data_IF_037950089378
#
_entry.id   IF_037950089378
#
_cell.length_a   1.000
_cell.length_b   1.000
_cell.length_c   1.000
_cell.angle_alpha   90.00
_cell.angle_beta   90.00
_cell.angle_gamma   90.00
#
_symmetry.space_group_name_H-M   'P 1'
#
loop_
_entity.id
_entity.type
_entity.pdbx_description
1 polymer ?
#
# COMPACT_ATOMS: atom_id res chain seq x y z
N UNK A 1 -60.53 5.66 59.26
CA UNK A 1 -60.85 4.22 59.21
C UNK A 1 -60.24 3.62 58.01
N UNK A 2 -58.65 2.85 58.52
CA UNK A 2 -58.67 2.06 57.77
C UNK A 2 -58.63 1.48 56.20
N UNK A 3 -57.71 1.29 55.45
CA UNK A 3 -56.72 -0.43 55.36
C UNK A 3 -55.47 -0.13 54.43
N UNK A 4 -55.21 -0.31 55.04
CA UNK A 4 -53.29 -0.70 54.40
C UNK A 4 -53.71 -1.40 53.42
N UNK A 5 -53.07 -1.65 51.99
CA UNK A 5 -52.86 -2.99 51.10
C UNK A 5 -51.36 -2.77 50.53
N UNK A 6 -50.45 -3.36 51.01
CA UNK A 6 -49.59 -3.28 50.02
C UNK A 6 -49.60 -4.59 49.06
N UNK A 7 -49.27 -3.91 48.13
CA UNK A 7 -48.86 -5.48 47.01
C UNK A 7 -47.69 -4.66 46.14
N UNK A 8 -46.73 -5.53 46.89
CA UNK A 8 -45.34 -5.46 45.97
C UNK A 8 -45.32 -6.66 45.26
N UNK A 9 -45.09 -6.15 44.00
CA UNK A 9 -45.00 -6.82 42.77
C UNK A 9 -43.65 -6.56 42.18
N UNK A 10 -42.74 -6.91 42.27
CA UNK A 10 -41.36 -7.01 41.75
C UNK A 10 -41.29 -7.62 40.52
N UNK A 11 -41.43 -6.79 39.25
CA UNK A 11 -41.41 -7.31 37.92
C UNK A 11 -39.41 -7.14 38.26
N UNK A 12 -38.96 -8.36 38.16
CA UNK A 12 -37.93 -8.79 37.55
C UNK A 12 -38.06 -8.60 35.87
N UNK A 13 -37.05 -7.12 35.76
CA UNK A 13 -37.19 -7.03 34.05
C UNK A 13 -35.82 -7.41 34.54
N UNK A 14 -35.49 -8.78 33.62
CA UNK A 14 -34.35 -9.68 32.90
C UNK A 14 -33.98 -8.57 31.63
N UNK A 15 -33.25 -7.99 32.07
CA UNK A 15 -32.15 -7.15 31.31
C UNK A 15 -31.09 -8.17 30.89
N UNK A 16 -30.88 -8.88 29.90
CA UNK A 16 -30.27 -9.65 28.71
C UNK A 16 -29.62 -8.30 28.54
N UNK A 17 -28.24 -8.05 29.70
CA UNK A 17 -27.08 -7.06 28.78
C UNK A 17 -26.49 -7.85 28.10
N UNK A 18 -26.63 -8.02 26.29
CA UNK A 18 -25.76 -7.93 25.63
C UNK A 18 -24.58 -7.22 26.03
N UNK A 19 -23.70 -7.51 27.11
CA UNK A 19 -22.23 -7.09 27.33
C UNK A 19 -21.53 -7.49 25.83
N UNK A 20 -21.72 -7.27 25.01
CA UNK A 20 -20.32 -7.35 23.87
C UNK A 20 -19.37 -6.89 24.98
N UNK A 21 -18.12 -8.43 25.13
CA UNK A 21 -17.25 -8.45 25.77
C UNK A 21 -16.12 -8.36 24.70
N UNK A 22 -16.14 -7.15 24.31
CA UNK A 22 -15.11 -6.94 23.21
C UNK A 22 -13.91 -7.49 24.37
N UNK A 23 -13.72 -8.19 23.85
CA UNK A 23 -12.72 -9.26 23.40
C UNK A 23 -11.11 -8.56 23.50
N UNK A 24 -10.46 -7.94 24.52
CA UNK A 24 -9.43 -6.69 24.07
C UNK A 24 -8.16 -8.40 23.75
N UNK A 25 -7.36 -8.37 22.66
CA UNK A 25 -6.55 -9.43 22.48
C UNK A 25 -5.14 -9.40 23.42
N UNK A 26 -4.69 -10.38 23.58
CA UNK A 26 -3.79 -10.12 24.50
C UNK A 26 -2.70 -9.94 24.18
N UNK A 27 -1.39 -8.97 24.08
CA UNK A 27 -0.26 -8.86 23.70
C UNK A 27 0.98 -10.29 23.15
N UNK A 28 0.25 -11.48 23.80
CA UNK A 28 1.19 -12.64 23.13
C UNK A 28 0.09 -12.71 21.98
N UNK A 29 -1.16 -13.06 22.13
CA UNK A 29 -1.52 -12.97 21.13
C UNK A 29 -1.34 -12.45 19.77
N UNK A 30 -0.74 -10.86 19.84
CA UNK A 30 -0.49 -9.80 19.00
C UNK A 30 1.35 -10.86 18.25
N UNK A 31 1.64 -11.30 19.64
CA UNK A 31 3.12 -11.49 19.56
C UNK A 31 3.16 -13.04 18.60
N UNK A 32 2.25 -13.52 18.41
CA UNK A 32 2.31 -14.97 18.11
C UNK A 32 1.93 -14.74 16.72
N UNK A 33 0.33 -14.48 16.51
CA UNK A 33 -0.09 -13.75 15.26
C UNK A 33 1.18 -13.48 14.45
N UNK A 34 2.02 -12.47 14.90
CA UNK A 34 2.97 -11.60 14.52
C UNK A 34 4.28 -12.34 13.70
N UNK A 35 4.36 -13.01 14.63
CA UNK A 35 5.23 -14.38 14.18
C UNK A 35 4.80 -15.85 13.50
N UNK A 36 3.49 -16.11 13.27
CA UNK A 36 3.04 -16.70 12.65
C UNK A 36 2.92 -16.26 11.43
N UNK A 37 2.25 -14.62 11.08
CA UNK A 37 2.39 -14.48 9.87
C UNK A 37 3.30 -14.26 9.33
N UNK A 38 4.68 -14.02 9.41
CA UNK A 38 5.87 -13.85 8.69
C UNK A 38 6.49 -15.23 8.45
N UNK A 39 6.41 -16.17 9.90
CA UNK A 39 7.35 -17.68 9.47
C UNK A 39 6.22 -18.61 8.58
N UNK A 40 5.29 -18.02 7.87
CA UNK A 40 4.03 -18.86 7.42
C UNK A 40 3.99 -20.20 8.00
N UNK A 41 3.57 -19.76 9.28
CA UNK A 41 2.89 -20.64 10.23
C UNK A 41 1.23 -20.75 10.41
N UNK A 42 1.19 -21.37 9.30
CA UNK A 42 -0.54 -21.31 9.18
C UNK A 42 -1.29 -22.50 9.98
N UNK A 43 -0.75 -23.14 10.59
CA UNK A 43 -1.37 -23.67 12.00
C UNK A 43 -1.56 -22.75 13.35
N UNK A 44 -0.45 -21.81 13.60
CA UNK A 44 -0.62 -21.20 14.81
C UNK A 44 -2.11 -19.82 13.88
N UNK A 45 -1.59 -19.06 12.96
CA UNK A 45 -2.50 -18.35 12.17
C UNK A 45 -4.28 -19.17 12.45
N UNK A 46 -4.64 -20.13 12.15
CA UNK A 46 -5.94 -20.84 12.10
C UNK A 46 -6.05 -20.88 13.88
N UNK A 47 -5.28 -21.05 14.77
CA UNK A 47 -5.53 -21.15 16.20
C UNK A 47 -5.74 -19.95 16.66
N UNK A 48 -5.24 -19.16 16.06
CA UNK A 48 -5.57 -18.05 16.63
C UNK A 48 -7.19 -16.98 15.87
N UNK A 49 -7.15 -17.26 14.96
CA UNK A 49 -8.71 -17.05 14.05
C UNK A 49 -9.63 -17.70 15.03
N UNK A 50 -9.58 -19.07 15.32
CA UNK A 50 -10.62 -19.68 16.09
C UNK A 50 -11.07 -19.62 17.28
N UNK A 51 -9.39 -18.58 17.80
CA UNK A 51 -9.53 -17.93 19.17
C UNK A 51 -10.30 -16.63 19.18
N UNK A 52 -10.98 -16.37 18.16
CA UNK A 52 -11.41 -15.03 18.14
C UNK A 52 -10.81 -13.62 17.65
N UNK A 53 -9.29 -14.26 17.32
CA UNK A 53 -8.41 -13.07 17.06
C UNK A 53 -8.67 -12.30 15.83
N UNK A 54 -8.40 -11.00 15.74
CA UNK A 54 -9.38 -10.42 14.33
C UNK A 54 -8.06 -10.78 13.24
N UNK A 55 -8.37 -10.91 11.88
CA UNK A 55 -7.54 -11.28 10.94
C UNK A 55 -6.91 -9.87 10.33
N UNK A 56 -7.59 -8.57 11.19
CA UNK A 56 -7.20 -7.38 10.49
C UNK A 56 -6.36 -6.68 11.68
N UNK A 57 -6.03 -7.90 13.02
CA UNK A 57 -4.82 -7.28 13.90
C UNK A 57 -3.59 -6.85 13.51
N UNK A 58 -2.99 -5.65 14.17
CA UNK A 58 -1.77 -4.69 13.86
C UNK A 58 -0.81 -5.62 15.07
N UNK A 59 0.02 -5.39 14.37
CA UNK A 59 1.60 -5.76 15.18
C UNK A 59 1.75 -4.28 16.16
N UNK A 60 3.21 -4.51 17.27
CA UNK A 60 3.41 -3.37 17.81
C UNK A 60 3.61 -2.07 16.97
N UNK A 61 3.78 -2.38 15.56
CA UNK A 61 5.12 -1.11 15.27
C UNK A 61 3.31 -0.66 14.64
N UNK A 62 2.47 -1.36 14.63
CA UNK A 62 0.92 -1.13 13.60
C UNK A 62 0.63 -1.67 12.07
N UNK A 63 1.77 -2.27 11.55
CA UNK A 63 1.47 -3.48 10.73
C UNK A 63 0.13 -4.06 10.59
N UNK A 64 -0.70 -4.49 9.65
CA UNK A 64 -1.79 -5.66 9.63
C UNK A 64 -0.53 -6.86 9.16
N UNK A 65 -1.81 -8.15 9.35
CA UNK A 65 -0.94 -9.47 9.47
C UNK A 65 -1.06 -9.70 8.44
N UNK A 66 -1.32 -9.65 7.47
CA UNK A 66 -1.36 -9.79 5.92
C UNK A 66 -0.78 -8.91 5.01
N UNK A 67 0.00 -8.07 5.65
CA UNK A 67 0.77 -6.95 5.28
C UNK A 67 2.14 -7.54 5.20
N UNK A 68 2.37 -8.02 6.81
CA UNK A 68 3.36 -8.74 7.14
C UNK A 68 3.66 -10.40 6.41
N UNK A 69 3.07 -10.60 6.24
CA UNK A 69 2.76 -12.30 5.36
C UNK A 69 3.34 -11.81 4.01
N UNK A 70 2.61 -10.90 3.37
CA UNK A 70 3.11 -10.42 2.09
C UNK A 70 4.19 -10.01 2.37
N UNK A 71 4.93 -8.82 2.90
CA UNK A 71 6.70 -8.66 3.08
C UNK A 71 7.91 -9.98 2.91
N UNK A 72 6.76 -10.77 4.06
CA UNK A 72 7.75 -11.88 3.78
C UNK A 72 7.26 -13.09 3.50
N UNK A 73 6.58 -12.72 2.29
CA UNK A 73 5.95 -14.28 1.10
C UNK A 73 5.61 -15.32 1.58
N UNK A 74 4.75 -15.52 2.77
CA UNK A 74 4.35 -16.46 3.65
C UNK A 74 2.95 -16.79 3.09
N UNK A 75 3.29 -17.46 1.66
CA UNK A 75 2.15 -17.96 0.52
C UNK A 75 0.89 -19.05 1.28
N UNK A 76 0.76 -19.65 2.27
CA UNK A 76 -0.16 -20.11 2.44
C UNK A 76 -1.10 -19.61 3.66
N UNK A 77 -0.18 -18.15 4.25
CA UNK A 77 -0.62 -17.29 5.36
C UNK A 77 -1.73 -16.16 4.50
N UNK A 78 -0.89 -16.16 3.44
CA UNK A 78 -1.30 -15.12 2.48
C UNK A 78 -3.00 -15.38 1.55
N UNK A 79 -2.81 -17.17 1.48
CA UNK A 79 -3.50 -17.47 0.89
C UNK A 79 -5.30 -17.62 2.00
N UNK A 80 -4.72 -18.23 2.95
CA UNK A 80 -5.89 -18.44 4.32
C UNK A 80 -6.52 -17.11 4.97
N UNK A 81 -5.26 -15.95 5.24
CA UNK A 81 -6.26 -15.12 5.62
C UNK A 81 -6.92 -14.07 4.16
N UNK A 82 -6.54 -14.02 2.71
CA UNK A 82 -7.17 -13.27 1.70
C UNK A 82 -8.82 -14.04 2.12
N UNK A 83 -8.80 -15.48 1.95
CA UNK A 83 -9.69 -16.02 2.15
C UNK A 83 -10.98 -15.66 3.44
N UNK A 84 -10.65 -15.18 4.19
CA UNK A 84 -11.43 -14.86 5.62
C UNK A 84 -12.52 -13.58 5.20
N UNK A 85 -13.79 -13.88 5.54
CA UNK A 85 -14.88 -13.08 4.89
C UNK A 85 -14.45 -11.67 5.10
N UNK A 86 -14.17 -11.92 6.52
CA UNK A 86 -13.51 -10.35 7.33
C UNK A 86 -12.48 -9.52 7.22
N UNK A 87 -11.63 -10.35 6.71
CA UNK A 87 -10.63 -9.00 6.33
C UNK A 87 -10.63 -8.30 5.29
N UNK A 88 -9.77 -7.04 5.79
CA UNK A 88 -9.64 -5.87 5.12
C UNK A 88 -8.60 -5.78 4.03
N UNK A 89 -8.17 -6.29 2.61
CA UNK A 89 -7.28 -6.90 1.46
C UNK A 89 -6.57 -5.44 1.24
N UNK A 90 -6.96 -4.08 1.48
CA UNK A 90 -6.43 -2.97 1.30
C UNK A 90 -6.41 -2.46 2.85
N UNK A 91 -6.29 -3.03 3.85
CA UNK A 91 -5.97 -2.72 5.12
C UNK A 91 -4.26 -1.87 5.23
N UNK A 92 -4.23 -0.30 5.38
CA UNK A 92 -2.21 0.08 5.54
C UNK A 92 -2.29 -0.25 6.84
N UNK A 93 -0.97 0.08 6.55
CA UNK A 93 -0.47 0.23 7.98
C UNK A 93 0.34 1.84 8.44
N UNK A 94 0.50 2.00 9.46
CA UNK A 94 0.64 3.56 9.91
C UNK A 94 1.05 4.24 9.22
N UNK A 95 2.03 3.75 8.39
CA UNK A 95 2.69 4.61 7.16
C UNK A 95 1.92 4.85 6.10
N UNK A 96 0.39 4.10 5.76
CA UNK A 96 -0.54 4.55 4.14
C UNK A 96 -0.16 3.06 3.66
N UNK A 97 0.84 2.50 3.97
CA UNK A 97 1.10 1.37 3.34
C UNK A 97 0.35 0.21 3.01
N UNK A 98 -0.03 -0.62 1.90
CA UNK A 98 -1.05 -1.44 2.02
C UNK A 98 -0.27 -2.71 1.73
N UNK A 99 -1.05 -3.88 1.71
CA UNK A 99 -0.29 -5.12 1.40
C UNK A 99 0.23 -5.13 -0.23
N UNK A 100 -0.77 -4.60 -1.20
CA UNK A 100 -0.34 -4.52 -2.25
C UNK A 100 0.85 -3.55 -2.75
N UNK A 101 1.21 -2.67 -1.99
CA UNK A 101 2.14 -1.90 -2.00
C UNK A 101 3.40 -2.26 -1.73
N UNK A 102 3.28 -2.99 -0.59
CA UNK A 102 4.41 -4.36 -0.28
C UNK A 102 4.79 -4.84 -0.97
N UNK A 103 4.04 -5.70 -1.64
CA UNK A 103 4.46 -6.59 -2.81
C UNK A 103 4.70 -5.76 -3.89
N UNK A 104 4.36 -4.86 -4.21
CA UNK A 104 4.88 -4.07 -5.65
C UNK A 104 6.45 -3.69 -5.28
N UNK A 105 6.90 -3.07 -4.26
CA UNK A 105 8.46 -3.12 -4.22
C UNK A 105 9.01 -3.81 -4.09
N UNK A 106 8.76 -5.27 -3.47
CA UNK A 106 9.15 -6.06 -3.33
C UNK A 106 9.74 -7.02 -4.95
N UNK A 107 8.91 -6.06 -5.77
CA UNK A 107 8.72 -7.05 -7.39
C UNK A 107 7.95 -8.36 -7.75
N UNK A 108 7.13 -8.41 -6.19
CA UNK A 108 6.73 -10.20 -5.97
C UNK A 108 5.50 -10.21 -7.27
N UNK A 109 5.41 -10.21 -8.53
CA UNK A 109 4.26 -10.29 -9.48
C UNK A 109 3.18 -10.87 -9.00
N UNK A 110 3.79 -12.38 -8.60
CA UNK A 110 2.31 -13.68 -8.40
C UNK A 110 1.83 -13.03 -7.41
N UNK A 111 2.07 -12.29 -6.17
CA UNK A 111 1.15 -11.97 -5.31
C UNK A 111 0.69 -10.48 -5.90
N UNK A 112 1.26 -9.73 -6.70
CA UNK A 112 0.20 -8.99 -7.08
C UNK A 112 -0.53 -8.93 -7.67
N UNK A 113 -0.45 -9.94 -8.80
CA UNK A 113 -1.60 -10.97 -9.59
C UNK A 113 -2.74 -11.48 -8.88
N UNK A 114 -2.15 -12.04 -7.81
CA UNK A 114 -3.37 -12.61 -7.33
C UNK A 114 -4.26 -11.59 -6.09
N UNK A 115 -3.59 -10.89 -5.64
CA UNK A 115 -4.41 -9.72 -4.84
C UNK A 115 -5.26 -8.84 -5.81
N UNK A 116 -4.90 -8.54 -7.27
CA UNK A 116 -5.67 -7.66 -7.92
C UNK A 116 -6.28 -8.64 -8.60
N UNK A 117 -6.47 -9.40 -9.08
CA UNK A 117 -7.09 -10.47 -9.80
C UNK A 117 -8.29 -10.81 -9.20
N UNK A 118 -7.59 -11.60 -7.88
CA UNK A 118 -8.68 -12.48 -7.45
C UNK A 118 -9.30 -12.05 -6.15
N UNK A 119 -8.54 -10.65 -5.44
CA UNK A 119 -8.51 -10.31 -4.30
C UNK A 119 -9.42 -9.24 -4.82
N UNK A 120 -9.53 -8.46 -5.77
CA UNK A 120 -9.85 -7.34 -6.10
C UNK A 120 -9.10 -6.24 -5.33
N UNK A 121 -7.71 -6.02 -4.71
CA UNK A 121 -7.36 -5.13 -4.18
C UNK A 121 -7.16 -3.86 -4.84
N UNK A 122 -6.68 -2.68 -3.70
CA UNK A 122 -7.29 -1.20 -4.75
C UNK A 122 -5.40 -1.26 -5.90
N UNK A 123 -5.97 -0.62 -6.85
CA UNK A 123 -4.31 -0.45 -7.36
C UNK A 123 -4.61 1.59 -7.35
N UNK A 124 -5.13 2.32 -6.70
CA UNK A 124 -5.19 3.51 -6.99
C UNK A 124 -5.63 4.25 -5.73
N UNK A 125 -4.97 3.56 -4.37
CA UNK A 125 -4.84 4.18 -3.33
C UNK A 125 -4.85 6.04 -3.19
N UNK A 126 -5.07 6.52 -2.24
CA UNK A 126 -4.99 8.00 -1.76
C UNK A 126 -3.74 7.76 -1.05
N UNK A 127 -2.90 8.78 -1.84
CA UNK A 127 -1.43 9.15 -1.35
C UNK A 127 -0.70 8.46 -2.20
N UNK A 128 0.49 7.73 -1.78
CA UNK A 128 1.31 6.44 -2.86
C UNK A 128 0.75 5.72 -3.14
N UNK A 129 0.95 4.95 -4.13
CA UNK A 129 0.60 4.44 -5.14
C UNK A 129 1.40 2.86 -5.13
N UNK A 130 0.58 1.65 -5.41
CA UNK A 130 1.31 0.52 -5.96
C UNK A 130 2.29 0.56 -6.80
N UNK A 131 1.81 1.57 -8.09
CA UNK A 131 2.82 1.95 -9.53
C UNK A 131 4.41 2.52 -8.54
N UNK A 132 3.80 3.47 -8.06
CA UNK A 132 5.12 4.20 -7.91
C UNK A 132 6.10 3.76 -6.91
N UNK A 133 5.70 2.51 -5.98
CA UNK A 133 6.25 1.77 -5.03
C UNK A 133 7.30 0.62 -6.52
N UNK A 134 6.63 0.32 -7.10
CA UNK A 134 7.04 -0.83 -8.02
C UNK A 134 8.41 0.18 -9.49
N UNK A 135 7.91 1.40 -9.37
CA UNK A 135 8.92 2.13 -9.92
C UNK A 135 10.18 2.43 -8.89
N UNK A 136 9.74 2.60 -7.81
CA UNK A 136 11.09 3.10 -7.35
C UNK A 136 11.72 1.92 -6.80
N UNK A 137 11.74 0.76 -7.41
CA UNK A 137 12.63 -0.12 -7.37
C UNK A 137 12.83 -0.95 -8.70
N UNK A 138 12.42 -0.43 -9.94
CA UNK A 138 12.58 -0.54 -11.29
C UNK A 138 11.66 -1.82 -11.64
N UNK A 139 11.08 -2.44 -11.22
CA UNK A 139 10.28 -3.56 -11.40
C UNK A 139 9.22 -3.72 -12.23
N UNK A 140 9.46 -3.78 -13.85
CA UNK A 140 8.87 -3.39 -14.99
C UNK A 140 7.82 -3.81 -15.21
N UNK A 141 8.35 -5.65 -15.13
CA UNK A 141 7.07 -6.42 -15.20
C UNK A 141 5.70 -6.02 -14.52
N UNK A 142 5.79 -5.39 -12.87
CA UNK A 142 5.00 -5.34 -12.00
C UNK A 142 4.17 -3.85 -12.42
N UNK A 143 4.84 -2.82 -12.81
CA UNK A 143 4.11 -1.68 -13.60
C UNK A 143 3.55 -2.08 -14.20
N UNK A 144 3.80 -2.77 -15.88
CA UNK A 144 2.74 -2.93 -16.60
C UNK A 144 1.88 -3.53 -16.32
N UNK A 145 1.75 -4.33 -15.51
CA UNK A 145 0.47 -5.48 -15.05
C UNK A 145 -0.13 -4.10 -14.00
N UNK A 146 0.36 -3.34 -13.43
CA UNK A 146 -0.35 -2.33 -12.85
C UNK A 146 -1.12 -1.67 -13.42
N UNK A 147 -0.51 -1.10 -14.45
CA UNK A 147 -1.66 -0.32 -15.04
C UNK A 147 -2.24 -0.81 -16.23
N UNK A 148 -1.79 -2.22 -16.26
CA UNK A 148 -2.69 -2.64 -17.84
C UNK A 148 -4.32 -3.01 -16.73
N UNK A 149 -4.11 -3.41 -15.67
CA UNK A 149 -5.62 -2.82 -14.42
C UNK A 149 -5.52 -1.76 -14.06
N UNK A 150 -5.12 -0.66 -14.54
CA UNK A 150 -5.99 0.47 -14.50
C UNK A 150 -5.73 1.41 -12.83
N UNK A 151 -4.03 1.13 -13.11
CA UNK A 151 -2.94 2.32 -12.44
C UNK A 151 -3.44 3.37 -13.01
N UNK A 152 -3.03 4.65 -12.07
CA UNK A 152 -3.12 6.15 -12.71
C UNK A 152 -1.96 6.11 -12.88
N UNK A 153 -1.50 6.45 -13.91
CA UNK A 153 0.01 6.85 -14.64
C UNK A 153 0.86 8.06 -13.76
N UNK A 154 -0.46 9.03 -14.07
CA UNK A 154 0.13 10.25 -13.14
C UNK A 154 -0.40 10.57 -12.12
N UNK A 155 -0.87 9.62 -11.38
CA UNK A 155 -0.83 10.08 -9.39
C UNK A 155 -0.14 10.40 -8.92
N UNK A 156 -0.21 11.44 -7.86
CA UNK A 156 0.72 11.95 -7.30
C UNK A 156 0.84 11.50 -5.73
N UNK A 157 1.75 11.21 -5.17
CA UNK A 157 2.32 11.01 -3.97
C UNK A 157 2.39 12.10 -3.15
N UNK A 158 2.27 11.81 -1.87
CA UNK A 158 2.18 13.01 -1.07
C UNK A 158 2.98 14.29 -1.12
N UNK A 159 4.28 13.94 -1.35
CA UNK A 159 5.13 14.94 -2.38
C UNK A 159 5.00 15.47 -3.88
N UNK A 160 3.76 15.32 -4.38
CA UNK A 160 3.41 15.24 -5.92
C UNK A 160 4.29 14.86 -6.69
N UNK A 161 5.77 13.56 -6.23
CA UNK A 161 6.22 12.73 -7.02
C UNK A 161 5.14 11.77 -8.05
N UNK A 162 5.85 11.56 -9.21
CA UNK A 162 4.79 10.78 -9.77
C UNK A 162 5.70 8.89 -9.90
N UNK A 163 4.66 8.81 -10.71
CA UNK A 163 5.90 6.91 -10.89
C UNK A 163 7.07 7.52 -12.13
N UNK A 164 6.70 8.28 -12.68
CA UNK A 164 7.88 8.81 -14.14
C UNK A 164 9.21 9.20 -13.21
N UNK A 165 9.17 9.83 -12.19
CA UNK A 165 10.05 10.37 -11.19
C UNK A 165 10.90 9.46 -10.43
N UNK A 166 10.21 8.35 -10.14
CA UNK A 166 10.53 7.33 -9.23
C UNK A 166 11.18 6.17 -10.07
N UNK A 167 10.67 5.98 -11.27
CA UNK A 167 11.48 5.08 -12.63
C UNK A 167 12.75 5.46 -13.23
N UNK A 168 12.52 6.89 -13.24
CA UNK A 168 13.93 7.82 -13.32
C UNK A 168 15.32 7.26 -12.17
N UNK A 169 14.39 7.66 -11.03
CA UNK A 169 15.76 7.26 -9.71
C UNK A 169 15.94 5.94 -9.82
N UNK A 170 14.88 5.28 -9.84
CA UNK A 170 15.68 3.50 -10.35
C UNK A 170 16.54 3.06 -11.14
N UNK A 171 16.56 4.11 -12.49
CA UNK A 171 17.84 4.29 -13.44
C UNK A 171 16.81 2.96 -14.34
N UNK A 172 16.37 2.30 -14.45
CA UNK A 172 15.44 1.03 -15.43
C UNK A 172 15.18 1.97 -16.47
N UNK A 173 15.32 2.04 -18.08
CA UNK A 173 15.11 2.62 -18.72
C UNK A 173 14.31 2.36 -19.54
N UNK A 174 13.24 1.18 -19.65
CA UNK A 174 12.64 0.24 -19.92
C UNK A 174 11.27 0.82 -19.49
N UNK A 175 11.61 1.05 -17.87
CA UNK A 175 10.35 1.14 -17.69
C UNK A 175 9.90 2.76 -17.48
N UNK A 176 10.68 3.62 -17.75
CA UNK A 176 10.86 4.95 -18.18
C UNK A 176 10.09 4.95 -19.14
N UNK A 177 10.51 4.57 -20.42
CA UNK A 177 10.00 4.52 -21.72
C UNK A 177 8.56 4.01 -21.70
N UNK A 178 8.09 2.54 -20.84
CA UNK A 178 6.60 2.35 -21.03
C UNK A 178 6.12 2.91 -20.04
N UNK A 179 6.37 3.88 -19.02
CA UNK A 179 5.83 4.83 -18.41
C UNK A 179 5.27 6.17 -19.65
N UNK A 180 6.23 6.55 -20.31
CA UNK A 180 6.31 7.91 -21.13
C UNK A 180 5.01 7.38 -22.16
N UNK A 181 5.46 6.32 -23.08
CA UNK A 181 4.52 5.75 -23.87
C UNK A 181 2.98 5.28 -23.34
N UNK A 182 2.93 5.02 -22.12
CA UNK A 182 1.66 5.02 -21.70
C UNK A 182 0.86 6.20 -21.03
N UNK A 183 1.19 7.72 -21.51
CA UNK A 183 0.92 8.49 -21.10
C UNK A 183 1.67 9.82 -19.82
N UNK A 184 2.77 8.85 -19.16
CA UNK A 184 3.02 9.54 -18.12
C UNK A 184 3.31 11.49 -18.87
N UNK A 185 3.22 11.98 -17.69
CA UNK A 185 3.29 13.72 -18.20
C UNK A 185 4.84 14.17 -17.88
N UNK A 186 5.57 14.62 -18.87
CA UNK A 186 6.85 14.94 -18.25
C UNK A 186 6.78 16.35 -18.11
N UNK A 187 5.92 17.51 -17.76
CA UNK A 187 5.68 18.58 -17.07
C UNK A 187 5.57 18.43 -15.90
N UNK A 188 4.86 17.19 -15.36
CA UNK A 188 4.72 17.09 -13.82
C UNK A 188 5.69 17.69 -12.68
N UNK A 189 5.29 18.11 -12.13
CA UNK A 189 6.36 18.74 -10.66
C UNK A 189 6.56 18.53 -9.59
N UNK A 190 6.83 18.02 -8.45
CA UNK A 190 7.45 17.38 -7.35
C UNK A 190 6.74 18.93 -6.70
N UNK A 191 6.63 18.76 -5.02
CA UNK A 191 6.70 20.18 -4.33
C UNK A 191 7.98 20.75 -4.15
N UNK A 192 9.06 19.95 -5.11
CA UNK A 192 10.53 20.92 -5.01
C UNK A 192 10.18 21.34 -6.34
N UNK A 193 9.45 21.38 -6.92
CA UNK A 193 9.30 21.94 -8.66
C UNK A 193 10.18 21.08 -9.58
N UNK A 194 10.33 19.93 -8.85
CA UNK A 194 11.72 19.14 -10.00
C UNK A 194 10.72 18.37 -10.65
N UNK A 195 10.88 17.98 -12.02
CA UNK A 195 10.55 17.12 -12.88
C UNK A 195 10.97 16.12 -12.77
N UNK A 196 10.68 14.59 -14.05
CA UNK A 196 11.57 13.38 -14.07
C UNK A 196 12.50 13.83 -14.81
N UNK A 197 12.75 14.77 -15.47
CA UNK A 197 14.16 15.35 -16.17
C UNK A 197 15.40 15.97 -15.02
N UNK A 198 14.96 16.15 -14.18
CA UNK A 198 15.85 16.80 -12.59
C UNK A 198 16.13 15.95 -11.92
N UNK A 199 15.06 14.90 -12.08
CA UNK A 199 15.79 13.46 -11.28
C UNK A 199 16.41 13.00 -11.67
N UNK A 200 17.20 12.43 -13.13
CA UNK A 200 17.90 12.07 -14.02
C UNK A 200 19.21 12.91 -13.24
N UNK A 201 19.03 14.25 -13.70
CA UNK A 201 20.42 14.94 -13.18
C UNK A 201 20.71 14.63 -11.62
N UNK A 202 19.82 14.24 -10.98
CA UNK A 202 20.26 14.48 -9.27
C UNK A 202 20.74 12.90 -9.02
N UNK A 203 20.24 11.65 -9.68
CA UNK A 203 20.39 10.81 -9.40
C UNK A 203 21.54 10.11 -10.58
N UNK A 204 21.59 10.94 -11.03
CA UNK A 204 23.10 10.48 -12.31
C UNK A 204 22.38 9.77 -13.29
N UNK A 205 21.55 9.73 -13.75
CA UNK A 205 21.23 8.84 -15.02
C UNK A 205 21.20 9.24 -16.27
N UNK A 206 22.64 10.22 -16.69
CA UNK A 206 22.89 10.78 -17.82
C UNK A 206 22.26 10.36 -18.96
N UNK A 207 22.28 9.28 -19.40
CA UNK A 207 21.60 9.03 -20.86
C UNK A 207 19.50 8.90 -20.63
N UNK A 208 19.08 8.44 -19.44
CA UNK A 208 17.84 8.71 -19.46
C UNK A 208 17.62 9.91 -19.62
N UNK A 209 18.80 11.39 -19.07
CA UNK A 209 18.28 12.50 -18.72
C UNK A 209 18.02 13.04 -20.18
N UNK A 210 19.40 12.38 -21.38
CA UNK A 210 18.90 13.13 -22.78
C UNK A 210 17.81 12.09 -23.45
N UNK A 211 17.73 11.03 -22.81
CA UNK A 211 16.50 10.66 -23.82
C UNK A 211 15.26 11.43 -23.48
N UNK A 212 15.22 11.39 -21.97
CA UNK A 212 13.91 12.68 -21.88
C UNK A 212 13.79 13.96 -22.91
N UNK A 213 15.27 14.59 -22.61
CA UNK A 213 15.13 16.31 -22.85
C UNK A 213 14.85 16.05 -24.66
N UNK A 214 15.40 14.92 -25.22
CA UNK A 214 15.01 14.81 -26.09
C UNK A 214 13.35 14.42 -27.11
N UNK A 215 13.02 13.94 -25.89
CA UNK A 215 11.46 13.48 -25.69
C UNK A 215 10.82 14.82 -25.57
N UNK A 216 11.32 15.40 -24.74
CA UNK A 216 10.40 16.52 -24.57
C UNK A 216 10.74 17.86 -25.65
N UNK A 217 11.72 17.84 -26.47
CA UNK A 217 12.08 18.70 -27.51
C UNK A 217 11.48 18.20 -28.65
N UNK A 218 11.02 17.31 -28.77
CA UNK A 218 9.61 16.68 -29.94
C UNK A 218 8.39 16.99 -29.37
N UNK A 219 7.98 17.44 -28.31
CA UNK A 219 6.73 17.46 -27.65
C UNK A 219 6.33 18.63 -27.81
N UNK A 220 7.18 19.99 -27.53
CA UNK A 220 7.02 20.59 -27.10
C UNK A 220 7.75 21.65 -27.79
N UNK A 221 8.04 21.45 -28.91
CA UNK A 221 9.14 22.28 -30.09
C UNK A 221 10.17 23.01 -29.49
N UNK A 222 10.63 22.86 -27.85
CA UNK A 222 11.64 23.73 -26.99
C UNK A 222 12.57 23.28 -26.67
N UNK A 223 13.89 23.43 -25.90
CA UNK A 223 14.81 23.11 -25.18
C UNK A 223 14.19 22.74 -23.80
N UNK A 224 14.41 21.92 -23.20
CA UNK A 224 13.90 22.19 -21.76
C UNK A 224 14.67 23.00 -20.80
N UNK A 225 13.89 24.03 -20.04
CA UNK A 225 14.79 24.91 -19.16
C UNK A 225 15.22 24.30 -18.42
N UNK A 226 17.01 24.84 -17.88
CA UNK A 226 17.74 24.60 -17.24
C UNK A 226 16.74 24.83 -15.84
N UNK A 227 17.39 23.90 -14.63
CA UNK A 227 16.17 24.08 -13.17
C UNK A 227 17.07 25.04 -12.96
N UNK A 228 16.27 25.97 -12.07
CA UNK A 228 16.85 27.42 -11.22
C UNK A 228 17.86 26.90 -10.71
N UNK A 229 19.15 27.68 -10.92
CA UNK A 229 20.47 27.36 -9.94
C UNK A 229 19.95 27.42 -8.64
N UNK A 230 20.12 26.27 -7.79
CA UNK A 230 20.00 26.48 -6.36
C UNK A 230 20.93 27.02 -5.96
N UNK A 231 20.60 27.93 -5.40
CA UNK A 231 21.50 29.45 -4.76
C UNK A 231 22.22 28.41 -3.13
N UNK A 232 23.23 29.55 -2.89
CA UNK A 232 23.97 27.66 -1.93
C UNK A 232 23.47 28.21 -0.69
N UNK A 233 23.49 26.69 -0.01
CA UNK A 233 22.45 26.28 0.42
C UNK A 233 23.46 26.94 2.02
N UNK A 234 22.35 27.97 2.69
CA UNK A 234 23.20 28.75 4.17
C UNK A 234 23.27 27.46 4.90
#
# INVERSE_FOLDING_TARGET
MKLNIKLSHSLAACLFGFSSLIYSQSEDQITNFTKAAKFDDIFEVKSLIKAGVSPNTLDPKGNPMLFLAVKENSSKVIDYLTNLPSIDINLPNKSGETPLMIASIEGNLPVVKYLVLTKKADVNNSGWTPLQYACTRGHLEVAEFLVTNGAKVNALSPNNSTALMMSVMSGNEYLVKYLLDNGADLKMRNQQGLTAIDFADIYTKPWIGEGLRSRWAKLYKSTYPEAPSRGPTN
#
